data_IF_278298878011
#
_entry.id   IF_278298878011
#
_cell.length_a   1.000
_cell.length_b   1.000
_cell.length_c   1.000
_cell.angle_alpha   90.00
_cell.angle_beta   90.00
_cell.angle_gamma   90.00
#
_symmetry.space_group_name_H-M   'P 1'
#
loop_
_entity.id
_entity.type
_entity.pdbx_description
1 polymer ?
#
# COMPACT_ATOMS: atom_id res chain seq x y z
N UNK A 1 0.07 -2.56 9.52
CA UNK A 1 -0.48 -1.27 9.92
C UNK A 1 0.32 -0.32 9.37
N UNK A 2 -0.33 0.89 8.87
CA UNK A 2 0.02 2.01 8.12
C UNK A 2 -0.02 3.08 8.76
N UNK A 3 0.93 4.21 9.41
CA UNK A 3 1.44 5.55 9.85
C UNK A 3 -0.07 6.03 9.85
N UNK A 4 -0.82 6.74 10.86
CA UNK A 4 -1.84 7.75 10.45
C UNK A 4 -1.46 8.73 9.77
N UNK A 5 -0.34 9.25 10.30
CA UNK A 5 0.58 10.76 9.59
C UNK A 5 0.56 10.66 8.47
N UNK A 6 1.35 9.58 7.84
CA UNK A 6 1.54 9.26 6.44
C UNK A 6 0.36 9.40 5.50
N UNK A 7 -0.79 8.55 6.02
CA UNK A 7 -2.57 8.37 5.20
C UNK A 7 -2.85 9.80 5.00
N UNK A 8 -2.67 11.17 6.30
CA UNK A 8 -2.87 12.36 6.21
C UNK A 8 -1.80 13.04 5.28
N UNK A 9 -1.14 13.11 5.30
CA UNK A 9 -0.06 14.29 4.31
C UNK A 9 -0.11 13.87 3.54
N UNK A 10 -0.13 12.14 3.02
CA UNK A 10 -0.62 11.76 1.57
C UNK A 10 -1.96 12.33 0.68
N UNK A 11 -3.11 12.72 1.84
CA UNK A 11 -4.45 13.16 1.63
C UNK A 11 -5.00 11.52 1.24
N UNK A 12 -4.61 10.59 2.10
CA UNK A 12 -5.51 9.50 2.40
C UNK A 12 -6.26 9.19 2.89
N UNK A 13 -7.53 10.44 2.73
CA UNK A 13 -8.26 10.72 3.80
C UNK A 13 -9.99 10.23 3.13
N UNK A 14 -10.62 10.03 4.26
CA UNK A 14 -12.17 9.69 3.92
C UNK A 14 -12.65 8.61 2.72
N UNK A 15 -12.11 8.24 2.13
CA UNK A 15 -12.47 6.86 1.79
C UNK A 15 -11.84 5.76 0.89
N UNK A 16 -12.21 4.44 1.09
CA UNK A 16 -11.71 3.83 0.63
C UNK A 16 -10.91 3.42 -0.82
N UNK A 17 -10.10 3.34 -1.17
CA UNK A 17 -9.80 3.96 -2.28
C UNK A 17 -8.44 2.24 -3.11
N UNK A 18 -8.64 1.14 -3.94
CA UNK A 18 -7.68 0.77 -4.75
C UNK A 18 -6.54 1.70 -5.20
N UNK A 19 -5.30 1.64 -4.35
CA UNK A 19 -3.97 2.06 -5.06
C UNK A 19 -3.37 0.84 -5.98
N UNK A 20 -1.98 1.44 -6.61
CA UNK A 20 -1.60 0.11 -6.97
C UNK A 20 -0.02 0.07 -6.06
N UNK A 21 0.30 -1.23 -5.83
CA UNK A 21 1.48 -1.51 -5.27
C UNK A 21 2.21 -1.84 -6.69
N UNK A 22 3.91 -1.26 -6.30
CA UNK A 22 4.49 -2.18 -7.37
C UNK A 22 5.74 -2.59 -6.54
N UNK A 23 6.27 -3.87 -7.27
CA UNK A 23 7.22 -4.06 -6.70
C UNK A 23 8.74 -3.37 -7.43
N UNK A 24 9.95 -3.30 -7.43
CA UNK A 24 11.35 -2.99 -7.85
C UNK A 24 11.41 -3.83 -9.50
N UNK A 25 10.41 -4.95 -9.71
CA UNK A 25 10.70 -5.50 -10.77
C UNK A 25 10.00 -4.67 -11.96
N UNK A 26 8.57 -3.77 -11.62
CA UNK A 26 7.70 -3.01 -12.38
C UNK A 26 6.51 -3.63 -12.25
N UNK A 27 6.31 -4.79 -11.34
CA UNK A 27 5.11 -5.53 -11.50
C UNK A 27 4.38 -4.87 -10.58
N UNK A 28 2.89 -4.85 -11.28
CA UNK A 28 2.14 -3.94 -10.20
C UNK A 28 0.81 -5.08 -9.79
N UNK A 29 0.34 -4.74 -8.82
CA UNK A 29 -0.66 -5.52 -7.91
C UNK A 29 -1.83 -3.81 -7.31
N UNK A 30 -2.78 -4.04 -8.04
CA UNK A 30 -4.37 -3.45 -7.41
C UNK A 30 -4.73 -3.79 -5.95
N UNK A 31 -3.71 -2.94 -4.76
CA UNK A 31 -4.50 -3.24 -3.61
C UNK A 31 -5.26 -2.35 -3.03
N UNK A 32 -6.68 -3.09 -2.29
CA UNK A 32 -7.36 -1.61 -1.54
C UNK A 32 -6.52 -1.02 -0.12
N UNK A 33 -6.60 -0.07 -0.60
CA UNK A 33 -6.34 0.54 0.86
C UNK A 33 -7.46 1.70 1.67
N UNK A 34 -7.17 1.24 2.73
CA UNK A 34 -8.47 1.14 3.53
C UNK A 34 -8.24 2.18 5.20
N UNK A 35 -9.02 3.13 5.53
CA UNK A 35 -8.81 4.16 6.30
C UNK A 35 -9.91 3.54 7.73
N UNK A 36 -9.66 3.00 8.69
CA UNK A 36 -10.67 3.36 9.52
C UNK A 36 -10.49 4.38 10.95
N UNK A 37 -11.02 5.40 10.88
CA UNK A 37 -10.61 6.09 12.07
C UNK A 37 -8.72 6.65 12.22
N UNK A 38 -8.59 6.72 13.14
CA UNK A 38 -7.07 6.46 13.22
C UNK A 38 -6.36 5.17 12.68
N UNK A 39 -6.76 4.10 12.24
CA UNK A 39 -5.91 3.07 11.62
C UNK A 39 -5.91 2.84 9.92
N UNK A 40 -4.87 2.79 9.25
CA UNK A 40 -4.64 2.66 7.93
C UNK A 40 -4.37 0.89 7.54
N UNK A 41 -4.94 0.45 6.90
CA UNK A 41 -4.25 -0.89 6.22
C UNK A 41 -4.65 -1.28 5.21
N UNK A 42 -4.13 -2.22 4.37
CA UNK A 42 -4.23 -2.72 2.95
C UNK A 42 -4.97 -4.10 3.18
N UNK A 43 -5.85 -4.23 2.58
CA UNK A 43 -6.77 -5.10 2.53
C UNK A 43 -6.51 -6.14 1.28
N UNK A 44 -8.13 -6.01 0.52
CA UNK A 44 -8.17 -7.08 -0.94
C UNK A 44 -7.04 -6.90 -1.75
N UNK A 45 -6.47 -7.78 -2.31
CA UNK A 45 -5.34 -7.70 -3.52
C UNK A 45 -3.45 -7.23 -2.37
N UNK A 46 -3.82 -6.91 -1.10
CA UNK A 46 -2.34 -7.41 -0.62
C UNK A 46 -1.89 -8.73 -0.32
N UNK A 47 -2.78 -9.65 0.05
CA UNK A 47 -2.73 -11.32 -0.26
C UNK A 47 -2.20 -11.77 -1.57
N UNK A 48 -2.26 -11.16 -2.42
CA UNK A 48 -2.14 -11.70 -3.76
C UNK A 48 -0.49 -10.95 -4.04
N UNK A 49 -0.21 -9.85 -3.76
CA UNK A 49 1.19 -8.99 -3.33
C UNK A 49 2.27 -9.70 -2.74
N UNK A 50 1.52 -9.94 -1.44
CA UNK A 50 2.56 -11.25 -0.57
C UNK A 50 2.80 -12.65 -1.06
N UNK A 51 1.94 -13.23 -1.81
CA UNK A 51 2.49 -14.35 -2.25
C UNK A 51 2.80 -14.55 -3.46
N UNK A 52 2.44 -13.25 -4.64
CA UNK A 52 3.73 -13.45 -5.92
C UNK A 52 4.88 -12.89 -5.57
N UNK A 53 5.51 -11.88 -4.31
CA UNK A 53 6.94 -11.92 -3.96
C UNK A 53 6.89 -12.10 -2.43
N UNK A 54 7.00 -13.59 -2.58
CA UNK A 54 7.52 -14.59 -1.71
C UNK A 54 7.72 -14.27 0.13
N UNK A 55 6.67 -13.02 -0.08
CA UNK A 55 6.78 -12.39 1.58
C UNK A 55 6.42 -13.49 2.61
N UNK A 56 7.11 -13.70 3.62
CA UNK A 56 7.04 -14.06 5.38
C UNK A 56 6.69 -13.29 6.13
N UNK A 57 6.67 -13.74 7.04
CA UNK A 57 6.27 -13.72 8.41
C UNK A 57 7.87 -12.87 8.96
N UNK A 58 8.17 -11.50 8.65
CA UNK A 58 9.36 -11.09 9.35
C UNK A 58 10.31 -10.45 8.96
N UNK A 59 9.37 -10.62 7.07
CA UNK A 59 9.88 -9.34 6.47
C UNK A 59 9.61 -7.85 6.51
N UNK A 60 10.64 -7.13 6.30
CA UNK A 60 10.36 -6.04 6.10
C UNK A 60 10.28 -5.33 4.71
N UNK A 61 9.14 -4.70 4.43
CA UNK A 61 8.38 -4.14 3.24
C UNK A 61 8.76 -2.40 3.81
N UNK A 62 9.49 -2.08 2.90
CA UNK A 62 9.72 -0.31 2.40
C UNK A 62 8.64 0.06 1.64
N UNK A 63 7.88 1.12 2.20
CA UNK A 63 6.85 1.54 0.58
C UNK A 63 7.25 2.89 0.56
N UNK A 64 7.39 3.49 -1.09
CA UNK A 64 7.73 4.94 -1.41
C UNK A 64 6.32 5.54 -2.24
N UNK A 65 5.69 6.46 -1.64
CA UNK A 65 4.60 6.83 -2.64
C UNK A 65 5.56 7.90 -4.11
N UNK A 66 5.18 7.56 -5.13
CA UNK A 66 5.94 8.03 -6.08
C UNK A 66 4.89 8.83 -7.59
N UNK A 67 3.60 9.05 -6.93
CA UNK A 67 2.64 9.48 -7.79
C UNK A 67 1.23 10.55 -7.07
N UNK A 68 1.14 11.53 -6.68
CA UNK A 68 -0.33 11.87 -5.92
C UNK A 68 -1.52 11.99 -6.42
N UNK A 69 -1.09 11.93 -7.93
CA UNK A 69 -2.29 11.85 -8.79
C UNK A 69 -2.84 10.44 -9.10
N UNK A 70 -1.49 9.43 -9.20
CA UNK A 70 -1.95 7.96 -9.57
C UNK A 70 -1.34 7.27 -8.19
N UNK A 71 -2.00 7.06 -7.04
CA UNK A 71 -1.26 6.61 -5.96
C UNK A 71 0.03 5.17 -5.83
N UNK A 72 0.89 5.35 -6.18
CA UNK A 72 1.58 3.96 -6.50
C UNK A 72 2.77 3.77 -5.41
N UNK A 73 2.46 2.85 -4.47
CA UNK A 73 3.69 2.63 -3.27
C UNK A 73 4.77 1.27 -4.18
N UNK A 74 6.07 2.09 -4.41
CA UNK A 74 6.93 1.55 -4.61
C UNK A 74 7.59 0.43 -3.28
N UNK A 75 7.46 -1.08 -3.24
CA UNK A 75 8.26 -1.98 -2.22
C UNK A 75 9.61 -1.89 -2.73
N UNK A 76 10.70 -1.29 -2.06
CA UNK A 76 12.55 -1.53 -1.81
C UNK A 76 12.69 -2.94 -0.80
#
# INVERSE_FOLDING_TARGET
NIPVDFLRDHHILGETRTIKVQNVEGREWPVRLLRRGDRGGLESGWSNFVYDNNLEEGDVCAFELINNKKKVLILK
#
